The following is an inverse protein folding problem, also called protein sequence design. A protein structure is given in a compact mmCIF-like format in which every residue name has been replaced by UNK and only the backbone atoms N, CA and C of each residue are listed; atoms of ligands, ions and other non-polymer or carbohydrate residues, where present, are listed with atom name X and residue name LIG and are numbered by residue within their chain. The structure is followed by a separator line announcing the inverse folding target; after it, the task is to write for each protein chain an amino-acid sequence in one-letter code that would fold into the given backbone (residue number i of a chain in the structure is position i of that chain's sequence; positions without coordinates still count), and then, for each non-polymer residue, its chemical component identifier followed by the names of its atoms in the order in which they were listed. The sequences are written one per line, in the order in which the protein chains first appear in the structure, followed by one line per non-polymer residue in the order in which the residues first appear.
data_IF_874659725870
#
_entry.id   IF_874659725870
#
_cell.length_a   1.000
_cell.length_b   1.000
_cell.length_c   1.000
_cell.angle_alpha   90.00
_cell.angle_beta   90.00
_cell.angle_gamma   90.00
#
_symmetry.space_group_name_H-M   'P 1'
#
loop_
_entity.id
_entity.type
_entity.pdbx_description
1 polymer ?
#
# COMPACT_ATOMS: atom_id res chain seq x y z
N UNK A 1 -8.58 -4.04 -0.80
CA UNK A 1 -7.81 -3.42 0.22
C UNK A 1 -6.48 -3.51 -0.32
N UNK A 2 -5.87 -2.06 -0.63
CA UNK A 2 -4.47 -2.40 -1.22
C UNK A 2 -3.46 -0.97 -1.79
N UNK A 3 -2.22 -1.43 -1.79
CA UNK A 3 -1.98 0.23 -2.48
C UNK A 3 -2.51 0.76 -3.60
N UNK A 4 -2.35 1.79 -3.54
CA UNK A 4 -3.37 2.91 -4.27
C UNK A 4 -2.00 3.04 -5.83
N UNK A 5 -1.02 3.62 -4.92
CA UNK A 5 -0.14 4.02 -5.91
C UNK A 5 1.50 2.62 -6.08
N UNK A 6 2.07 2.40 -6.75
CA UNK A 6 3.27 1.19 -6.62
C UNK A 6 3.66 1.98 -7.62
N UNK A 7 5.48 1.72 -7.54
CA UNK A 7 6.58 2.08 -7.96
C UNK A 7 7.52 1.42 -7.50
N UNK A 8 9.15 2.46 -7.63
CA UNK A 8 10.34 2.00 -7.45
C UNK A 8 10.99 2.47 -6.60
N UNK A 9 11.76 2.12 -5.84
CA UNK A 9 13.15 2.57 -5.24
C UNK A 9 14.15 2.66 -6.19
N UNK A 10 15.63 2.93 -5.60
CA UNK A 10 17.00 2.66 -6.44
C UNK A 10 17.29 1.56 -6.36
N UNK A 11 17.64 1.16 -7.76
CA UNK A 11 17.62 -0.35 -8.33
C UNK A 11 16.60 -0.71 -9.23
N UNK A 12 15.50 0.40 -9.60
CA UNK A 12 14.34 -0.49 -10.70
C UNK A 12 14.37 0.48 -11.59
N UNK A 13 14.96 -0.35 -12.98
CA UNK A 13 14.74 -0.41 -14.28
C UNK A 13 13.63 -0.55 -14.88
N UNK A 14 13.99 -0.02 -16.28
CA UNK A 14 12.64 0.14 -17.02
C UNK A 14 11.83 -1.45 -17.25
N UNK A 15 12.83 -2.25 -17.15
CA UNK A 15 12.27 -4.19 -17.32
C UNK A 15 11.20 -4.54 -16.20
N UNK A 16 12.08 -3.83 -14.89
CA UNK A 16 11.03 -3.85 -13.63
C UNK A 16 9.85 -3.02 -13.52
N UNK A 17 9.61 -1.58 -14.22
CA UNK A 17 8.69 -0.98 -14.45
C UNK A 17 7.45 -2.22 -15.18
N UNK A 18 7.67 -2.48 -16.37
CA UNK A 18 7.01 -3.18 -17.63
C UNK A 18 6.60 -3.94 -16.67
N UNK A 19 6.85 -5.01 -15.84
CA UNK A 19 7.06 -5.95 -15.13
C UNK A 19 5.49 -5.74 -14.53
N UNK A 20 5.79 -4.88 -13.30
CA UNK A 20 5.15 -4.07 -12.31
C UNK A 20 3.57 -3.82 -13.18
N UNK A 21 3.49 -3.28 -14.10
CA UNK A 21 2.46 -3.04 -14.86
C UNK A 21 1.97 -4.00 -15.64
N UNK A 22 2.53 -4.98 -15.93
CA UNK A 22 1.69 -6.24 -16.71
C UNK A 22 1.10 -7.25 -15.09
N UNK A 23 1.68 -7.09 -14.14
CA UNK A 23 1.21 -7.40 -12.62
C UNK A 23 -0.23 -6.72 -12.40
N UNK A 24 -0.03 -5.38 -12.43
CA UNK A 24 -1.28 -4.94 -12.32
C UNK A 24 -2.65 -5.09 -13.22
N UNK A 25 -1.69 -5.05 -14.02
CA UNK A 25 -2.95 -5.27 -15.54
C UNK A 25 -3.51 -6.73 -15.44
N UNK A 26 -3.05 -7.54 -15.21
CA UNK A 26 -3.61 -9.07 -14.75
C UNK A 26 -4.51 -9.48 -13.59
N UNK A 27 -3.86 -8.24 -12.55
CA UNK A 27 -4.46 -8.32 -10.72
C UNK A 27 -6.20 -8.23 -10.58
N UNK A 28 -6.34 -9.52 -10.45
CA UNK A 28 -7.67 -9.50 -9.37
C UNK A 28 -7.66 -9.13 -7.94
N UNK A 29 -8.50 -8.25 -8.29
CA UNK A 29 -8.97 -7.82 -6.53
C UNK A 29 -9.66 -8.65 -5.66
N UNK A 30 -8.76 -9.19 -4.64
CA UNK A 30 -9.87 -10.36 -3.44
C UNK A 30 -9.79 -9.22 -2.29
N UNK A 31 -10.23 -10.09 -1.37
CA UNK A 31 -10.82 -10.05 -0.15
C UNK A 31 -9.69 -9.20 0.61
N UNK A 32 -10.16 -8.84 1.96
CA UNK A 32 -9.58 -8.53 2.69
C UNK A 32 -9.19 -9.40 3.46
N UNK A 33 -7.38 -9.50 4.06
CA UNK A 33 -7.59 -10.82 4.98
C UNK A 33 -8.23 -10.72 6.28
N UNK A 34 -8.35 -11.61 7.00
CA UNK A 34 -7.97 -11.39 8.39
C UNK A 34 -7.13 -11.07 8.97
N UNK A 35 -7.23 -10.86 10.63
CA UNK A 35 -5.56 -10.61 11.42
C UNK A 35 -5.01 -12.45 11.30
N UNK A 36 -6.09 -13.15 11.95
CA UNK A 36 -5.93 -14.26 12.33
C UNK A 36 -5.43 -15.17 11.06
N UNK A 37 -5.84 -14.75 9.65
CA UNK A 37 -4.90 -15.23 8.48
C UNK A 37 -3.55 -14.67 7.76
N UNK A 38 -3.21 -13.58 8.56
CA UNK A 38 -1.86 -13.28 8.13
C UNK A 38 -1.27 -13.94 9.25
N UNK A 39 -1.22 -14.22 10.57
CA UNK A 39 -0.75 -14.40 11.30
C UNK A 39 -0.35 -16.05 11.36
N UNK A 40 -1.81 -16.70 10.83
CA UNK A 40 -1.40 -18.50 10.35
C UNK A 40 -0.33 -18.63 9.06
N UNK A 41 0.03 -17.58 8.25
CA UNK A 41 0.78 -17.10 7.04
C UNK A 41 1.97 -17.02 7.18
N UNK A 42 2.17 -15.84 7.77
CA UNK A 42 3.40 -15.09 7.92
C UNK A 42 3.83 -15.21 9.11
N UNK A 43 3.15 -15.84 10.26
CA UNK A 43 3.59 -15.30 11.94
C UNK A 43 3.62 -14.26 12.48
N UNK A 44 3.43 -14.05 13.98
CA UNK A 44 2.96 -13.17 14.62
C UNK A 44 4.12 -12.29 14.50
N UNK A 45 2.92 -10.88 14.52
CA UNK A 45 2.83 -9.46 14.28
C UNK A 45 3.61 -9.32 15.32
N UNK A 46 4.65 -8.19 15.11
CA UNK A 46 6.28 -7.50 15.90
C UNK A 46 5.16 -6.33 15.76
N UNK A 47 4.81 -4.98 15.27
CA UNK A 47 3.69 -4.26 15.16
C UNK A 47 2.43 -4.32 15.93
N UNK A 48 2.42 -3.34 16.74
CA UNK A 48 0.51 -3.17 16.84
C UNK A 48 -0.20 -3.37 16.06
N UNK A 49 -1.61 -3.62 16.00
CA UNK A 49 -2.47 -3.15 15.12
C UNK A 49 -3.16 -2.39 14.95
N UNK A 50 -3.28 -1.33 13.79
CA UNK A 50 -3.28 -0.15 13.03
C UNK A 50 -4.91 0.19 13.41
N UNK A 51 -5.37 0.68 14.34
CA UNK A 51 -6.48 1.36 14.36
C UNK A 51 -7.33 1.68 13.05
N UNK A 52 -9.06 1.14 13.07
CA UNK A 52 -9.21 1.17 11.81
C UNK A 52 -9.52 2.78 11.23
N UNK A 53 -8.73 2.81 9.59
CA UNK A 53 -9.11 4.01 9.26
C UNK A 53 -10.58 4.64 9.37
N UNK A 54 -11.45 5.57 9.87
CA UNK A 54 -12.36 5.94 9.73
C UNK A 54 -11.88 7.18 9.08
N UNK A 55 -13.26 7.75 8.46
CA UNK A 55 -13.28 9.50 7.78
C UNK A 55 -13.09 10.41 8.78
N UNK A 56 -13.29 10.01 9.92
CA UNK A 56 -12.98 11.06 11.20
C UNK A 56 -11.31 10.84 11.17
N UNK A 57 -10.44 9.94 10.98
CA UNK A 57 -8.91 9.91 11.22
C UNK A 57 -8.41 9.90 10.06
N UNK A 58 -8.71 10.05 8.97
CA UNK A 58 -8.27 10.70 8.16
C UNK A 58 -7.59 12.34 8.02
N UNK A 59 -6.15 12.10 8.72
CA UNK A 59 -5.95 13.62 8.74
C UNK A 59 -5.91 14.66 7.70
N UNK A 60 -6.31 15.72 7.88
CA UNK A 60 -6.64 17.14 6.99
C UNK A 60 -5.84 16.86 6.02
N UNK A 61 -5.92 16.98 4.87
CA UNK A 61 -4.57 16.89 3.56
C UNK A 61 -4.28 18.48 3.93
N UNK A 62 -2.78 17.63 4.58
CA UNK A 62 -1.83 18.95 5.36
C UNK A 62 -1.36 19.39 4.19
N UNK A 63 -1.87 20.90 4.06
CA UNK A 63 -1.73 22.12 2.82
C UNK A 63 -0.07 21.84 2.19
N UNK A 64 0.54 21.16 1.48
CA UNK A 64 1.95 21.36 1.34
C UNK A 64 2.05 22.69 0.51
N UNK A 65 2.82 23.20 1.30
CA UNK A 65 3.32 24.77 1.13
C UNK A 65 3.93 24.85 -0.80
N UNK A 66 2.35 25.30 -1.23
CA UNK A 66 3.10 25.60 -2.57
C UNK A 66 4.17 27.14 -2.74
N UNK A 67 5.20 26.63 -1.96
CA UNK A 67 5.76 28.21 -2.14
C UNK A 67 6.48 27.89 -3.64
N UNK A 68 5.71 27.67 -4.80
CA UNK A 68 6.59 27.72 -5.85
C UNK A 68 7.17 29.25 -6.57
N UNK A 69 8.62 29.32 -6.05
CA UNK A 69 9.16 30.39 -6.86
C UNK A 69 8.93 30.27 -8.62
#
# INVERSE_FOLDING_TARGET
AGAKIVGGCCGTSFAHLAAMRKALDAHTRSDRPSVEKIVERIGPMRNKQATVNTVETSEARRERRRSRA
#
